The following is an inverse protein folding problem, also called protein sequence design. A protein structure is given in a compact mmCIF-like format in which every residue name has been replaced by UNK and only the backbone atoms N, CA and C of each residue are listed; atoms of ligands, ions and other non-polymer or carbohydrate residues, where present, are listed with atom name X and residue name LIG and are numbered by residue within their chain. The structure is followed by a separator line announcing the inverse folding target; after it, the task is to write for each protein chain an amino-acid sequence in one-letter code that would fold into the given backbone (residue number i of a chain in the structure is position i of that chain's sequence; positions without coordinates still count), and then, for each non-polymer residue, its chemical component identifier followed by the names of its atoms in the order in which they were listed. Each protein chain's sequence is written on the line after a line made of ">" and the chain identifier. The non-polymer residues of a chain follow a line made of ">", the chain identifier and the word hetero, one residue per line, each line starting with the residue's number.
data_IF_621194251781
#
_entry.id   IF_621194251781
#
_cell.length_a   1.000
_cell.length_b   1.000
_cell.length_c   1.000
_cell.angle_alpha   90.00
_cell.angle_beta   90.00
_cell.angle_gamma   90.00
#
_symmetry.space_group_name_H-M   'P 1'
#
loop_
_entity.id
_entity.type
_entity.pdbx_description
1 polymer ?
#
# COMPACT_ATOMS: atom_id res chain seq x y z
N UNK A 1 22.76 -13.82 -5.34
CA UNK A 1 21.30 -13.41 -5.48
C UNK A 1 20.28 -14.47 -5.44
N UNK A 2 19.21 -14.54 -4.28
CA UNK A 2 18.24 -15.21 -4.52
C UNK A 2 17.14 -15.12 -5.75
N UNK A 3 15.93 -15.80 -5.86
CA UNK A 3 14.96 -15.86 -6.89
C UNK A 3 14.11 -15.07 -6.17
N UNK A 4 13.64 -14.68 -4.95
CA UNK A 4 13.01 -13.72 -4.12
C UNK A 4 13.96 -11.98 -4.18
N UNK A 5 15.28 -12.21 -4.34
CA UNK A 5 16.18 -10.94 -4.33
C UNK A 5 15.82 -10.43 -5.60
N UNK A 6 15.65 -10.82 -6.45
CA UNK A 6 16.01 -10.70 -7.98
C UNK A 6 14.55 -10.35 -8.36
N UNK A 7 13.02 -10.60 -8.01
CA UNK A 7 11.88 -10.25 -8.01
C UNK A 7 11.76 -9.25 -7.24
N UNK A 8 12.35 -9.07 -6.25
CA UNK A 8 11.93 -7.87 -5.74
C UNK A 8 12.49 -6.82 -5.90
N UNK A 9 14.10 -6.84 -6.76
CA UNK A 9 14.57 -5.44 -7.31
C UNK A 9 14.14 -5.27 -8.55
N UNK A 10 13.45 -6.27 -9.49
CA UNK A 10 12.74 -6.14 -10.92
C UNK A 10 11.29 -5.19 -10.11
N UNK A 11 10.62 -5.62 -9.40
CA UNK A 11 9.59 -4.87 -8.82
C UNK A 11 9.31 -3.75 -8.54
N UNK A 12 10.70 -3.60 -7.97
CA UNK A 12 11.11 -1.72 -7.37
C UNK A 12 11.14 -1.22 -8.71
N UNK A 13 12.27 -1.98 -9.37
CA UNK A 13 12.65 -0.92 -10.34
C UNK A 13 11.42 -0.53 -11.76
N UNK A 14 10.54 -1.50 -11.70
CA UNK A 14 9.52 -1.45 -12.52
C UNK A 14 8.21 -0.24 -12.16
N UNK A 15 7.96 0.01 -11.00
CA UNK A 15 7.34 0.61 -9.51
C UNK A 15 7.65 1.86 -9.95
N UNK A 16 8.66 2.47 -10.47
CA UNK A 16 9.52 4.23 -11.06
C UNK A 16 9.04 3.91 -12.50
N UNK A 17 8.76 3.48 -13.16
CA UNK A 17 8.43 3.79 -14.22
C UNK A 17 6.89 4.66 -14.65
N UNK A 18 7.01 5.97 -15.10
CA UNK A 18 5.73 6.51 -15.26
C UNK A 18 5.64 6.62 -16.89
N UNK A 19 4.39 6.28 -17.16
CA UNK A 19 3.74 5.88 -18.78
C UNK A 19 2.68 7.65 -18.79
N UNK A 20 3.44 8.05 -19.63
CA UNK A 20 2.43 9.24 -20.04
C UNK A 20 1.87 9.37 -21.50
N UNK A 21 0.57 9.14 -21.61
CA UNK A 21 -0.28 8.21 -23.02
C UNK A 21 -0.55 9.87 -23.91
N UNK A 22 -0.15 11.09 -23.13
CA UNK A 22 -0.56 12.54 -24.12
C UNK A 22 0.28 13.42 -23.59
N UNK A 23 1.26 13.71 -24.33
CA UNK A 23 2.15 13.06 -25.06
C UNK A 23 2.84 11.93 -25.14
N UNK A 24 3.07 10.59 -25.84
CA UNK A 24 3.50 9.34 -24.99
C UNK A 24 4.81 9.63 -25.00
N UNK A 25 5.38 9.45 -23.77
CA UNK A 25 6.74 9.26 -22.99
C UNK A 25 6.64 8.66 -21.84
N UNK A 26 8.00 8.18 -21.81
CA UNK A 26 7.97 7.33 -20.40
C UNK A 26 9.09 8.33 -19.82
N UNK A 27 9.12 7.98 -18.43
CA UNK A 27 10.44 8.76 -17.35
C UNK A 27 10.22 7.39 -16.35
N UNK A 28 11.53 7.97 -15.51
CA UNK A 28 11.73 7.64 -13.82
C UNK A 28 11.88 8.26 -13.18
N UNK A 29 10.23 8.27 -12.19
CA UNK A 29 10.41 9.14 -11.10
C UNK A 29 9.84 9.31 -9.90
N UNK A 30 10.98 8.57 -9.44
CA UNK A 30 10.45 7.75 -7.96
C UNK A 30 10.00 8.86 -6.83
N UNK A 31 9.83 10.05 -6.97
CA UNK A 31 9.42 11.06 -5.74
C UNK A 31 8.64 12.44 -6.18
N UNK A 32 7.80 12.34 -7.15
CA UNK A 32 6.30 13.16 -7.77
C UNK A 32 5.25 12.69 -7.28
N UNK A 33 4.81 12.88 -5.77
CA UNK A 33 3.40 12.17 -5.58
C UNK A 33 2.42 13.61 -5.46
N UNK A 34 1.44 13.11 -5.73
CA UNK A 34 -0.39 14.32 -5.61
C UNK A 34 -0.25 14.99 -4.33
N UNK A 35 -0.50 13.88 -3.19
CA UNK A 35 -0.54 13.86 -1.69
C UNK A 35 0.09 14.84 -1.36
N UNK A 36 -0.25 15.77 -0.51
CA UNK A 36 0.49 17.03 0.09
C UNK A 36 1.02 17.00 1.56
N UNK A 37 1.30 17.73 2.59
CA UNK A 37 1.14 17.76 3.80
C UNK A 37 0.21 18.02 4.37
N UNK A 38 -0.87 19.01 3.76
CA UNK A 38 -2.11 19.15 4.67
C UNK A 38 -3.35 18.01 4.24
N UNK A 39 -3.00 17.45 3.44
CA UNK A 39 -3.72 16.16 3.34
C UNK A 39 -3.50 15.05 4.35
N UNK A 40 -2.34 14.79 4.59
CA UNK A 40 -2.31 14.21 5.79
C UNK A 40 -2.84 14.50 7.28
N UNK A 41 -2.75 15.59 7.46
CA UNK A 41 -3.56 16.65 8.62
C UNK A 41 -5.14 15.99 8.38
N UNK A 42 -5.80 16.10 7.34
CA UNK A 42 -6.96 15.61 7.65
C UNK A 42 -7.13 14.20 7.53
N UNK A 43 -5.97 13.36 6.64
CA UNK A 43 -6.01 12.08 6.98
C UNK A 43 -6.10 11.28 8.85
N UNK A 44 -4.81 11.94 9.54
CA UNK A 44 -4.41 11.90 10.74
C UNK A 44 -6.00 11.96 11.42
N UNK A 45 -6.39 13.27 11.60
CA UNK A 45 -7.39 13.71 12.30
C UNK A 45 -8.73 12.66 12.60
N UNK A 46 -8.73 11.89 11.35
CA UNK A 46 -9.94 11.14 11.13
C UNK A 46 -10.02 9.78 10.97
N UNK A 47 -8.96 9.10 10.62
CA UNK A 47 -8.55 7.78 11.04
C UNK A 47 -8.27 7.26 11.86
N UNK A 48 -9.45 5.91 12.46
CA UNK A 48 -8.78 5.41 13.31
C UNK A 48 -8.74 3.77 13.14
N UNK A 49 -8.01 3.48 14.52
CA UNK A 49 -7.71 1.61 14.02
C UNK A 49 -8.56 1.15 13.43
N UNK A 50 -8.20 -0.47 12.89
CA UNK A 50 -8.96 -0.88 11.58
C UNK A 50 -9.64 -0.31 10.43
N UNK A 51 -9.63 1.17 10.54
CA UNK A 51 -9.74 1.86 9.05
C UNK A 51 -8.53 0.96 7.71
N UNK A 52 -9.07 0.89 6.76
CA UNK A 52 -8.42 -0.06 5.70
C UNK A 52 -7.81 1.28 4.63
N UNK A 53 -7.24 1.52 4.33
CA UNK A 53 -6.13 2.43 3.43
C UNK A 53 -5.55 1.70 1.96
N UNK A 54 -6.57 2.14 0.83
CA UNK A 54 -6.01 2.21 -0.28
C UNK A 54 -5.35 2.94 -0.88
N UNK A 55 -3.99 2.80 -1.70
CA UNK A 55 -3.38 3.98 -2.36
C UNK A 55 -3.22 3.70 -3.60
N UNK A 56 -3.17 4.21 -4.86
CA UNK A 56 -2.87 4.50 -6.01
C UNK A 56 -1.84 5.33 -6.76
N UNK A 57 -0.98 5.22 -7.68
CA UNK A 57 -0.16 6.01 -8.35
C UNK A 57 -1.01 6.19 -9.87
N UNK A 58 -0.35 6.96 -10.07
CA UNK A 58 -0.64 7.94 -11.63
C UNK A 58 -0.15 7.70 -12.51
N UNK A 59 -0.05 7.07 -13.68
CA UNK A 59 0.92 6.82 -15.06
C UNK A 59 2.13 6.24 -14.87
N UNK A 60 2.02 4.91 -13.03
CA UNK A 60 2.93 4.39 -13.00
C UNK A 60 2.84 2.82 -14.21
N UNK A 61 3.76 1.95 -14.30
CA UNK A 61 3.88 1.53 -15.40
C UNK A 61 3.02 -0.44 -14.52
N UNK A 62 3.27 -0.11 -13.45
CA UNK A 62 2.64 -1.50 -12.78
C UNK A 62 1.31 -1.15 -12.61
N UNK A 63 0.15 0.16 -12.62
CA UNK A 63 -0.97 0.45 -12.69
C UNK A 63 -1.43 -0.04 -14.48
N UNK A 64 -0.68 -0.61 -15.23
CA UNK A 64 -1.69 -0.92 -16.29
C UNK A 64 -1.80 -3.06 -16.21
N UNK A 65 -0.94 -3.10 -15.27
CA UNK A 65 -1.24 -4.57 -14.72
C UNK A 65 -2.15 -5.02 -14.27
N UNK A 66 -2.24 -3.73 -12.62
CA UNK A 66 -3.36 -3.65 -11.74
C UNK A 66 -4.30 -3.49 -12.29
N UNK A 67 -5.79 -4.33 -12.48
CA UNK A 67 -6.85 -3.38 -13.12
C UNK A 67 -7.50 -2.63 -11.61
N UNK A 68 -7.87 -1.39 -12.17
CA UNK A 68 -8.23 -0.48 -11.29
C UNK A 68 -7.50 0.84 -10.77
N UNK A 69 -8.31 1.53 -9.93
CA UNK A 69 -7.40 3.06 -9.27
C UNK A 69 -6.74 3.04 -8.06
N UNK A 70 -6.55 1.89 -7.27
CA UNK A 70 -5.44 1.60 -6.18
C UNK A 70 -5.06 0.41 -5.97
N UNK A 71 -4.11 0.16 -6.10
CA UNK A 71 -2.52 -0.76 -6.14
C UNK A 71 -2.47 -1.64 -5.29
N UNK A 72 -2.47 -1.03 -4.27
CA UNK A 72 -1.84 -1.29 -2.79
C UNK A 72 -3.07 -1.04 -1.56
N UNK A 73 -3.16 -2.14 -0.60
CA UNK A 73 -3.91 -1.85 0.75
C UNK A 73 -3.08 -1.68 1.85
N UNK A 74 -3.70 -1.60 2.97
CA UNK A 74 -2.67 -1.62 4.43
C UNK A 74 -4.18 -1.40 5.55
N UNK A 75 -4.01 -1.72 7.07
CA UNK A 75 -4.60 -1.59 8.15
C UNK A 75 -3.59 -0.68 8.67
N UNK A 76 -5.01 0.75 9.00
CA UNK A 76 -4.60 1.79 10.47
C UNK A 76 -4.49 0.94 11.62
N UNK A 77 -3.19 1.09 12.29
CA UNK A 77 -3.14 -0.27 13.96
C UNK A 77 -3.13 0.90 14.75
N UNK A 78 -3.07 2.48 14.36
CA UNK A 78 -3.15 3.41 15.96
C UNK A 78 -1.81 4.20 16.03
N UNK A 79 -1.55 5.19 16.46
CA UNK A 79 0.01 5.69 16.75
C UNK A 79 0.33 5.89 15.47
N UNK A 80 -0.06 6.71 14.60
CA UNK A 80 0.24 6.98 12.85
C UNK A 80 0.80 5.49 12.33
N UNK A 81 0.93 4.51 12.53
CA UNK A 81 1.17 3.06 12.17
C UNK A 81 0.16 2.53 11.25
N UNK A 82 0.77 1.74 10.09
CA UNK A 82 -0.17 1.04 9.78
C UNK A 82 0.93 -0.52 9.29
N UNK A 83 -0.29 -1.73 9.04
CA UNK A 83 0.28 -2.64 8.43
C UNK A 83 -0.04 -2.78 7.00
N UNK A 84 0.97 -3.55 6.01
CA UNK A 84 0.93 -3.88 5.59
C UNK A 84 1.46 -4.75 4.50
N UNK A 85 0.88 -5.72 3.41
CA UNK A 85 2.34 -6.56 2.84
C UNK A 85 2.74 -5.98 1.91
N UNK A 86 4.22 -5.59 1.96
CA UNK A 86 5.23 -5.41 1.15
C UNK A 86 6.73 -6.35 0.91
N UNK A 87 6.81 -6.48 -0.52
CA UNK A 87 8.28 -7.10 -0.39
C UNK A 87 9.63 -6.37 0.63
N UNK A 88 9.55 -7.25 1.85
CA UNK A 88 9.70 -8.46 1.75
C UNK A 88 8.90 -9.24 2.26
N UNK A 89 8.08 -9.04 3.36
CA UNK A 89 7.22 -9.11 4.39
C UNK A 89 5.50 -8.36 4.53
N UNK A 90 5.23 -8.94 5.36
CA UNK A 90 4.44 -7.85 6.08
C UNK A 90 5.04 -7.25 6.94
N UNK A 91 4.80 -6.10 7.23
CA UNK A 91 5.48 -4.89 7.82
C UNK A 91 4.72 -3.69 8.19
N UNK A 92 5.25 -2.90 9.39
CA UNK A 92 4.79 -1.88 9.60
C UNK A 92 5.59 -0.63 8.75
N UNK A 93 4.41 0.51 8.46
CA UNK A 93 5.01 1.53 8.22
C UNK A 93 4.21 2.76 8.43
N UNK A 94 4.64 4.26 8.65
CA UNK A 94 4.18 5.00 9.23
C UNK A 94 3.51 5.59 8.42
N UNK A 95 2.18 6.60 8.75
CA UNK A 95 1.45 7.07 7.93
C UNK A 95 1.83 7.70 6.89
N UNK A 96 2.69 8.46 7.23
CA UNK A 96 3.31 9.67 6.37
C UNK A 96 4.26 8.84 5.33
N UNK A 97 4.99 8.62 4.89
CA UNK A 97 5.33 7.17 4.23
C UNK A 97 4.49 6.59 3.15
N UNK A 98 2.90 6.23 4.03
CA UNK A 98 2.38 5.40 3.22
C UNK A 98 1.77 6.23 2.37
N UNK A 99 1.12 7.55 2.73
CA UNK A 99 0.30 8.42 1.67
C UNK A 99 1.50 9.20 0.42
N UNK A 100 2.89 8.77 0.80
CA UNK A 100 3.51 8.63 -0.49
C UNK A 100 2.97 8.47 -2.22
N UNK A 101 1.63 8.83 -2.15
CA UNK A 101 0.90 8.32 -3.22
C UNK A 101 0.42 9.34 -3.78
N UNK A 102 -0.37 9.18 -5.29
CA UNK A 102 -0.94 9.91 -5.60
C UNK A 102 -3.01 10.22 -5.34
N UNK A 103 -3.18 8.86 -4.93
CA UNK A 103 -4.57 8.79 -4.43
C UNK A 103 -4.52 8.15 -3.46
N UNK A 104 -5.69 8.41 -2.16
CA UNK A 104 -5.91 7.65 -1.05
C UNK A 104 -7.29 7.28 -0.85
N UNK A 105 -7.99 6.59 -0.58
CA UNK A 105 -9.26 6.50 0.40
C UNK A 105 -9.15 5.50 1.39
N UNK A 106 -9.57 5.67 2.52
CA UNK A 106 -10.29 5.40 3.61
C UNK A 106 -11.31 4.59 3.82
N UNK A 107 -11.22 3.15 3.76
CA UNK A 107 -12.48 2.55 3.95
C UNK A 107 -12.66 1.77 5.87
N UNK A 108 -13.84 3.04 5.94
CA UNK A 108 -14.07 2.40 7.19
C UNK A 108 -15.27 1.44 7.44
N UNK A 109 -14.55 0.03 8.26
CA UNK A 109 -15.82 -1.22 7.98
C UNK A 109 -16.97 -0.69 8.81
N UNK A 110 -18.12 -1.22 8.06
CA UNK A 110 -19.61 -0.95 9.08
C UNK A 110 -19.51 -2.56 9.98
N UNK A 111 -18.69 -2.30 11.16
CA UNK A 111 -19.08 -3.51 12.39
C UNK A 111 -18.65 -2.83 13.17
N UNK A 112 -18.09 -3.17 14.36
CA UNK A 112 -18.74 -3.35 15.80
C UNK A 112 -16.66 -2.51 16.20
N UNK A 113 -16.75 -1.64 16.84
CA UNK A 113 -15.47 -1.32 17.54
C UNK A 113 -14.49 -2.89 17.53
N UNK A 114 -15.12 -3.63 18.45
CA UNK A 114 -14.43 -4.69 19.25
C UNK A 114 -13.94 -5.64 17.62
N UNK A 115 -14.34 -5.79 16.68
CA UNK A 115 -14.05 -6.68 15.78
C UNK A 115 -12.99 -5.36 15.02
N UNK A 116 -12.93 -4.36 14.63
CA UNK A 116 -11.87 -3.69 14.15
C UNK A 116 -10.87 -4.16 15.15
N UNK A 117 -11.12 -3.92 16.40
CA UNK A 117 -9.69 -4.13 17.50
C UNK A 117 -8.96 -5.58 17.03
N UNK A 118 -10.01 -6.63 16.71
CA UNK A 118 -9.30 -7.99 15.94
C UNK A 118 -8.71 -7.87 15.23
N UNK A 119 -9.31 -7.18 14.12
CA UNK A 119 -8.73 -7.49 12.70
C UNK A 119 -7.43 -6.66 12.90
N UNK A 120 -7.00 -5.67 13.38
CA UNK A 120 -5.73 -4.94 14.03
C UNK A 120 -5.05 -6.21 14.49
N UNK A 121 -5.40 -6.92 15.80
CA UNK A 121 -4.42 -7.57 16.55
C UNK A 121 -3.95 -8.96 15.15
N UNK A 122 -4.84 -9.42 14.39
CA UNK A 122 -4.73 -10.10 13.51
C UNK A 122 -3.60 -9.88 12.40
N UNK A 123 -3.65 -8.20 12.47
CA UNK A 123 -2.83 -8.09 10.78
C UNK A 123 -1.60 -7.80 12.03
N UNK A 124 -1.05 -7.44 13.49
CA UNK A 124 0.01 -7.53 13.83
C UNK A 124 0.43 -8.87 14.01
N UNK A 125 -0.52 -10.31 14.12
CA UNK A 125 -0.04 -11.37 14.04
C UNK A 125 1.05 -12.23 13.12
N UNK A 126 0.33 -11.20 11.92
CA UNK A 126 0.93 -11.27 10.63
C UNK A 126 2.24 -10.81 10.33
N UNK A 127 3.15 -9.64 11.07
CA UNK A 127 4.24 -9.61 10.82
C UNK A 127 5.20 -10.07 10.62
N UNK A 128 6.13 -10.11 9.97
CA UNK A 128 7.10 -10.69 9.32
C UNK A 128 6.91 -12.08 8.59
N UNK A 129 5.48 -12.41 8.38
CA UNK A 129 5.11 -13.15 6.80
C UNK A 129 5.74 -12.93 5.78
N UNK A 130 6.49 -13.68 4.83
CA UNK A 130 6.80 -13.61 3.36
C UNK A 130 5.79 -12.87 2.68
N UNK A 131 6.13 -11.89 1.79
CA UNK A 131 5.49 -11.52 0.74
C UNK A 131 5.05 -12.87 -0.47
N UNK A 132 3.70 -13.07 -0.65
CA UNK A 132 3.42 -14.00 -1.26
C UNK A 132 3.68 -13.59 -2.87
N UNK A 133 4.42 -14.18 -3.66
CA UNK A 133 4.50 -13.30 -5.01
C UNK A 133 3.54 -14.34 -6.13
N UNK A 134 3.18 -15.57 -5.94
CA UNK A 134 2.59 -16.54 -6.32
C UNK A 134 1.09 -15.91 -6.39
N UNK A 135 0.75 -15.22 -5.65
CA UNK A 135 -0.88 -15.05 -5.10
C UNK A 135 -1.76 -15.99 -5.41
N UNK A 136 -0.89 -17.22 -5.01
CA UNK A 136 -1.94 -18.17 -3.80
C UNK A 136 -2.91 -17.74 -2.85
N UNK A 137 -4.09 -17.67 -3.31
CA UNK A 137 -5.20 -17.43 -2.40
C UNK A 137 -5.46 -18.63 -1.85
N UNK A 138 -5.14 -20.04 -2.27
CA UNK A 138 -5.57 -21.45 -1.41
C UNK A 138 -5.24 -21.40 -0.01
N UNK A 139 -3.79 -20.66 0.10
CA UNK A 139 -3.18 -21.13 1.59
C UNK A 139 -3.62 -20.10 2.15
N UNK A 140 -5.29 -20.44 2.46
CA UNK A 140 -5.62 -18.91 3.87
C UNK A 140 -5.73 -20.09 4.79
N UNK A 141 -4.35 -20.09 5.64
CA UNK A 141 -4.10 -20.43 6.85
C UNK A 141 -4.87 -19.44 8.47
#
# INVERSE_FOLDING_TARGET
>A
MTRYEIQSAILKWFSHIKVYPTPMFITFGPTSYKLKGHDYYDVRDHIRPGDVLLRGYDNYLDGFFIPGKYSHAAIYVGDESIIHAMTPAVQYTDLVTFMRCDRLVIIRPNTSHENCLDAVDRAISLVGVPYDYDFDFTNQG
#
